data_IF_823407362600
#
_entry.id   IF_823407362600
#
_cell.length_a   1.000
_cell.length_b   1.000
_cell.length_c   1.000
_cell.angle_alpha   90.00
_cell.angle_beta   90.00
_cell.angle_gamma   90.00
#
_symmetry.space_group_name_H-M   'P 1'
#
loop_
_entity.id
_entity.type
_entity.pdbx_description
1 polymer ?
#
# COMPACT_ATOMS: atom_id res chain seq x y z
N UNK A 1 -35.27 -17.08 3.06
CA UNK A 1 -35.46 -16.83 4.33
C UNK A 1 -36.06 -15.27 4.33
N UNK A 2 -36.83 -14.90 5.33
CA UNK A 2 -37.30 -13.73 5.34
C UNK A 2 -36.52 -12.51 5.94
N UNK A 3 -36.80 -11.42 5.10
CA UNK A 3 -36.19 -10.15 5.72
C UNK A 3 -36.27 -10.00 6.87
N UNK A 4 -34.34 -9.96 7.38
CA UNK A 4 -34.80 -9.60 8.59
C UNK A 4 -34.95 -8.12 9.31
N UNK A 5 -36.13 -7.79 9.96
CA UNK A 5 -36.36 -7.01 10.53
C UNK A 5 -35.46 -6.19 11.29
N UNK A 6 -35.42 -4.48 10.40
CA UNK A 6 -34.29 -3.95 11.45
C UNK A 6 -34.63 -3.89 12.74
N UNK A 7 -33.58 -4.81 13.70
CA UNK A 7 -33.79 -5.06 15.08
C UNK A 7 -33.53 -3.64 15.70
N UNK A 8 -34.20 -3.01 16.24
CA UNK A 8 -33.86 -1.50 17.43
C UNK A 8 -32.95 -1.64 17.74
N UNK A 9 -31.92 -0.71 17.73
CA UNK A 9 -30.74 -0.03 18.08
C UNK A 9 -30.74 -1.41 19.57
N UNK A 10 -31.32 -0.77 20.28
CA UNK A 10 -31.43 -1.63 21.94
C UNK A 10 -31.62 -3.25 21.92
N UNK A 11 -32.74 -3.72 20.15
CA UNK A 11 -32.45 -4.98 20.54
C UNK A 11 -31.31 -5.63 19.68
N UNK A 12 -30.38 -4.75 19.36
CA UNK A 12 -28.99 -5.72 19.06
C UNK A 12 -28.02 -5.52 19.71
N UNK A 13 -28.17 -4.39 20.57
CA UNK A 13 -27.70 -4.55 21.93
C UNK A 13 -28.09 -5.23 22.64
N UNK A 14 -28.54 -5.96 23.38
CA UNK A 14 -29.02 -6.62 24.01
C UNK A 14 -28.62 -8.10 23.50
N UNK A 15 -29.03 -8.38 22.34
CA UNK A 15 -28.63 -9.73 21.85
C UNK A 15 -27.21 -10.03 21.30
N UNK A 16 -26.18 -8.68 21.15
CA UNK A 16 -24.62 -9.08 20.84
C UNK A 16 -24.26 -8.63 21.69
N UNK A 17 -24.28 -7.54 22.65
CA UNK A 17 -23.49 -7.51 24.04
C UNK A 17 -23.79 -7.98 25.51
N UNK A 18 -24.93 -8.06 25.39
CA UNK A 18 -25.70 -8.15 26.78
C UNK A 18 -26.53 -9.84 26.98
N UNK A 19 -26.09 -10.75 25.58
CA UNK A 19 -26.75 -11.95 25.29
C UNK A 19 -25.99 -12.73 26.70
N UNK A 20 -25.13 -12.77 27.33
CA UNK A 20 -24.58 -13.61 28.54
C UNK A 20 -23.73 -12.52 29.59
N UNK A 21 -23.86 -13.47 30.82
CA UNK A 21 -23.18 -12.60 32.06
C UNK A 21 -21.75 -12.28 31.70
N UNK A 22 -21.20 -13.34 30.77
CA UNK A 22 -19.80 -13.07 30.78
C UNK A 22 -19.80 -11.92 29.31
N UNK A 23 -20.56 -11.58 28.31
CA UNK A 23 -20.32 -10.53 27.30
C UNK A 23 -21.08 -9.50 28.10
N UNK A 24 -21.96 -9.65 28.99
CA UNK A 24 -22.25 -8.17 29.84
C UNK A 24 -20.90 -7.91 30.49
N UNK A 25 -20.43 -8.55 31.26
CA UNK A 25 -19.30 -7.82 32.15
C UNK A 25 -17.75 -7.48 30.82
N UNK A 26 -17.69 -8.56 29.86
CA UNK A 26 -16.93 -7.83 29.05
C UNK A 26 -17.39 -6.68 28.56
N UNK A 27 -18.54 -6.46 28.16
CA UNK A 27 -18.86 -5.26 27.82
C UNK A 27 -18.51 -3.75 28.80
N UNK A 28 -19.16 -4.44 29.87
CA UNK A 28 -19.26 -3.12 30.58
C UNK A 28 -17.15 -3.06 31.35
N UNK A 29 -16.58 -3.54 31.31
CA UNK A 29 -15.42 -3.43 31.32
C UNK A 29 -14.77 -3.08 29.89
N UNK A 30 -14.72 -3.27 28.83
CA UNK A 30 -14.42 -2.46 27.63
C UNK A 30 -15.06 -0.96 27.62
N UNK A 31 -15.87 -0.61 28.47
CA UNK A 31 -17.08 0.60 27.73
C UNK A 31 -16.43 1.64 29.38
N UNK A 32 -16.75 1.10 30.32
CA UNK A 32 -15.15 1.71 31.63
C UNK A 32 -13.89 1.54 31.06
N UNK A 33 -13.14 0.87 30.32
CA UNK A 33 -12.06 1.43 30.20
C UNK A 33 -11.86 2.68 28.72
N UNK A 34 -12.82 2.38 27.54
CA UNK A 34 -13.12 3.42 26.77
C UNK A 34 -13.30 4.58 27.21
N UNK A 35 -14.29 4.72 28.35
CA UNK A 35 -14.37 5.84 29.44
C UNK A 35 -13.81 6.71 29.91
N UNK A 36 -12.74 5.63 30.28
CA UNK A 36 -11.65 6.36 31.03
C UNK A 36 -10.28 6.55 30.47
N UNK A 37 -10.38 6.18 28.95
CA UNK A 37 -9.18 6.40 28.23
C UNK A 37 -9.12 7.22 27.07
N UNK A 38 -10.26 7.34 26.43
CA UNK A 38 -10.98 8.12 25.63
C UNK A 38 -10.92 10.20 26.01
N UNK A 39 -11.07 10.42 26.92
CA UNK A 39 -11.04 11.53 27.50
C UNK A 39 -9.48 11.81 28.05
N UNK A 40 -8.65 11.26 28.79
CA UNK A 40 -7.76 11.08 28.81
C UNK A 40 -6.51 11.32 27.08
N UNK A 41 -6.89 10.23 26.50
CA UNK A 41 -6.25 10.35 25.16
C UNK A 41 -6.41 11.68 24.13
N UNK A 42 -8.23 12.22 24.09
CA UNK A 42 -8.75 12.84 23.87
C UNK A 42 -7.73 14.29 24.24
N UNK A 43 -8.02 14.98 25.74
CA UNK A 43 -7.22 15.52 26.02
C UNK A 43 -5.99 15.65 25.80
N UNK A 44 -4.97 14.79 26.11
CA UNK A 44 -3.27 14.85 25.35
C UNK A 44 -3.47 14.65 23.99
N UNK A 45 -4.34 14.23 22.83
CA UNK A 45 -4.06 14.42 21.63
C UNK A 45 -4.37 15.86 20.92
N UNK A 46 -5.12 16.77 21.82
CA UNK A 46 -6.52 17.76 21.16
C UNK A 46 -6.06 18.95 21.95
N UNK A 47 -6.84 18.73 23.26
CA UNK A 47 -7.03 20.13 23.73
C UNK A 47 -5.79 20.71 24.46
N UNK A 48 -5.29 19.63 25.93
CA UNK A 48 -3.96 20.18 25.94
C UNK A 48 -2.72 20.06 24.97
N UNK A 49 -2.43 19.92 24.12
CA UNK A 49 -1.50 19.67 22.23
C UNK A 49 -1.32 21.09 22.28
N UNK A 50 -0.25 21.00 22.37
CA UNK A 50 0.77 22.59 21.62
C UNK A 50 0.75 22.13 19.68
N UNK A 51 -0.54 23.29 19.18
CA UNK A 51 -0.42 23.30 17.76
C UNK A 51 0.32 24.14 17.56
N UNK A 52 0.47 24.22 15.69
CA UNK A 52 1.15 25.41 15.09
C UNK A 52 2.46 25.23 15.11
N UNK A 53 3.30 26.84 14.50
CA UNK A 53 4.71 26.51 14.24
C UNK A 53 5.19 27.24 15.34
N UNK A 54 5.78 26.38 16.70
CA UNK A 54 6.12 26.87 17.80
C UNK A 54 7.33 26.46 18.55
N UNK A 55 8.52 26.80 18.80
CA UNK A 55 9.66 26.09 19.67
C UNK A 55 9.56 25.10 20.29
N UNK A 56 10.25 24.52 20.29
CA UNK A 56 10.28 23.02 20.88
C UNK A 56 10.20 23.15 22.79
N UNK A 57 10.50 24.46 23.09
CA UNK A 57 10.68 24.72 24.18
C UNK A 57 9.09 24.68 24.97
N UNK A 58 8.09 25.51 24.06
CA UNK A 58 7.08 25.68 24.35
C UNK A 58 6.11 24.01 24.67
N UNK A 59 6.89 23.37 23.74
CA UNK A 59 6.12 21.90 24.26
C UNK A 59 6.89 21.48 25.64
N UNK A 60 7.84 21.86 25.98
CA UNK A 60 8.35 21.57 27.39
C UNK A 60 7.56 21.65 28.60
N UNK A 61 6.91 22.52 28.26
CA UNK A 61 5.79 23.35 29.43
C UNK A 61 4.56 22.29 29.48
N UNK A 62 3.96 21.57 28.45
CA UNK A 62 3.26 20.84 28.12
C UNK A 62 3.71 18.68 28.18
N UNK A 63 4.77 19.11 28.16
CA UNK A 63 5.35 17.28 28.56
C UNK A 63 5.05 16.31 29.27
N UNK A 64 4.02 15.46 28.94
CA UNK A 64 3.26 14.85 30.01
C UNK A 64 2.27 14.63 30.01
N UNK A 65 1.50 15.77 29.79
CA UNK A 65 0.00 16.39 29.65
C UNK A 65 -0.46 16.44 28.51
N UNK A 66 -0.01 17.42 27.28
CA UNK A 66 -0.31 17.54 25.89
C UNK A 66 0.58 16.91 24.99
N UNK A 67 -0.24 16.97 23.62
CA UNK A 67 1.17 16.36 22.46
C UNK A 67 1.38 17.38 21.67
N UNK A 68 2.90 17.06 21.58
CA UNK A 68 3.55 18.58 21.05
C UNK A 68 3.61 18.22 19.16
N UNK A 69 2.39 18.63 18.18
CA UNK A 69 2.32 18.85 17.14
C UNK A 69 3.13 19.89 16.47
N UNK A 70 3.76 21.07 17.27
CA UNK A 70 4.90 21.47 16.63
C UNK A 70 5.68 20.97 15.92
N UNK A 71 6.31 19.88 15.80
CA UNK A 71 7.33 18.91 15.56
C UNK A 71 6.93 18.48 14.49
N UNK A 72 5.74 17.98 14.00
CA UNK A 72 4.91 18.06 12.68
C UNK A 72 5.26 19.06 11.76
N UNK A 73 4.78 20.34 12.26
CA UNK A 73 4.87 21.27 11.58
C UNK A 73 6.49 22.28 11.45
N UNK A 74 7.43 22.06 12.04
CA UNK A 74 8.95 22.23 12.06
C UNK A 74 9.33 21.19 10.96
N UNK A 75 9.16 20.28 11.01
CA UNK A 75 9.21 19.13 10.57
C UNK A 75 8.91 18.40 9.17
N UNK A 76 7.72 18.95 9.06
CA UNK A 76 7.26 18.33 7.68
C UNK A 76 7.73 18.12 6.49
N UNK A 77 8.19 18.83 5.89
CA UNK A 77 9.12 19.16 4.60
C UNK A 77 9.81 17.61 4.78
N UNK A 78 10.78 17.36 5.84
CA UNK A 78 11.76 16.58 6.14
C UNK A 78 10.64 15.11 5.82
N UNK A 79 9.85 15.06 6.74
CA UNK A 79 8.96 14.38 6.41
C UNK A 79 8.23 13.41 5.66
N UNK A 80 7.88 14.77 4.50
CA UNK A 80 7.15 14.27 3.33
C UNK A 80 8.36 14.02 1.97
N UNK A 81 9.42 14.68 2.21
CA UNK A 81 10.34 14.71 0.74
C UNK A 81 11.52 13.97 1.50
N UNK A 82 12.30 13.46 2.76
CA UNK A 82 13.49 13.02 3.49
C UNK A 82 14.64 14.16 3.09
N UNK A 83 15.39 13.42 2.59
CA UNK A 83 17.13 14.23 1.97
C UNK A 83 16.50 13.96 0.88
N UNK A 84 15.45 14.95 -0.42
CA UNK A 84 15.39 15.43 -1.69
C UNK A 84 16.11 17.11 -1.21
N UNK A 85 16.66 17.66 -1.65
CA UNK A 85 17.28 19.04 -2.34
C UNK A 85 16.08 20.18 -1.92
N UNK A 86 16.39 20.39 -0.83
CA UNK A 86 15.59 21.66 -0.09
C UNK A 86 14.66 22.77 -1.27
N UNK A 87 15.79 23.23 -1.83
CA UNK A 87 14.83 23.82 -3.09
C UNK A 87 14.30 23.47 -3.86
N UNK A 88 14.33 22.51 -4.25
CA UNK A 88 14.15 21.21 -5.34
C UNK A 88 12.53 20.59 -4.71
N UNK A 89 11.84 20.84 -3.61
CA UNK A 89 11.21 19.90 -2.70
C UNK A 89 10.09 20.17 -3.48
N UNK A 90 9.58 21.10 -4.20
CA UNK A 90 8.43 21.34 -4.91
C UNK A 90 8.01 20.37 -5.84
N UNK A 91 9.00 19.87 -6.61
CA UNK A 91 9.00 18.82 -7.71
C UNK A 91 8.82 17.30 -7.14
N UNK A 92 8.92 17.10 -5.89
CA UNK A 92 8.71 15.79 -4.90
C UNK A 92 7.48 15.80 -4.76
N UNK A 93 6.94 17.12 -4.23
CA UNK A 93 5.53 17.72 -3.76
C UNK A 93 4.70 17.52 -4.79
N UNK A 94 4.94 17.91 -6.25
CA UNK A 94 4.07 17.70 -7.44
C UNK A 94 3.80 16.62 -7.87
N UNK A 95 5.16 15.85 -7.90
CA UNK A 95 5.41 14.00 -8.60
C UNK A 95 4.25 13.39 -7.11
N UNK A 96 4.47 13.95 -5.94
CA UNK A 96 3.55 13.08 -5.07
C UNK A 96 2.35 13.36 -4.81
N UNK A 97 1.65 14.56 -5.94
CA UNK A 97 0.37 14.89 -6.10
C UNK A 97 -0.04 14.15 -7.54
N UNK A 98 0.80 14.35 -8.48
CA UNK A 98 0.56 13.53 -9.12
C UNK A 98 0.03 12.29 -9.34
N UNK A 99 0.96 11.48 -8.72
CA UNK A 99 0.89 9.47 -8.27
C UNK A 99 -0.33 9.86 -7.66
N UNK A 100 -0.94 10.23 -6.70
CA UNK A 100 -2.21 10.56 -5.76
C UNK A 100 -3.13 10.42 -6.74
N UNK A 101 -3.32 11.56 -7.59
CA UNK A 101 -4.33 11.74 -8.50
C UNK A 101 -4.43 11.04 -9.42
N UNK A 102 -3.50 10.02 -9.95
CA UNK A 102 -3.10 9.29 -11.04
C UNK A 102 -4.40 7.91 -10.29
N UNK A 103 -3.78 7.43 -8.69
CA UNK A 103 -4.41 6.47 -8.36
C UNK A 103 -6.01 7.22 -7.93
N UNK A 104 -6.42 8.27 -7.70
CA UNK A 104 -8.06 9.12 -7.70
C UNK A 104 -8.42 8.79 -9.00
N UNK A 105 -7.78 9.04 -10.13
CA UNK A 105 -8.54 9.16 -11.56
C UNK A 105 -8.60 7.32 -12.11
N UNK A 106 -7.99 6.68 -12.03
CA UNK A 106 -8.31 5.70 -11.81
C UNK A 106 -9.28 5.05 -10.78
N UNK A 107 -9.58 5.56 -9.66
CA UNK A 107 -10.88 4.52 -9.39
C UNK A 107 -12.06 5.42 -10.00
N UNK A 108 -11.82 6.28 -10.81
CA UNK A 108 -13.46 6.92 -11.02
C UNK A 108 -13.54 5.94 -12.65
N UNK A 109 -14.72 5.60 -12.50
CA UNK A 109 -14.94 4.39 -13.60
C UNK A 109 -15.29 5.29 -15.18
N UNK A 110 -15.54 6.38 -14.68
CA UNK A 110 -15.53 7.51 -16.52
C UNK A 110 -13.87 7.54 -17.24
N UNK A 111 -13.20 7.21 -16.49
CA UNK A 111 -11.71 7.44 -17.08
C UNK A 111 -11.47 5.75 -17.74
N UNK A 112 -12.37 4.75 -17.28
CA UNK A 112 -11.98 3.58 -17.65
C UNK A 112 -11.54 2.90 -18.95
N UNK A 113 -11.14 3.52 -19.58
CA UNK A 113 -10.92 3.35 -21.31
C UNK A 113 -9.93 3.85 -21.87
N UNK A 114 -9.41 3.45 -23.13
CA UNK A 114 -7.87 3.83 -23.23
C UNK A 114 -7.11 4.34 -22.99
N UNK A 115 -8.00 5.81 -22.67
CA UNK A 115 -7.50 7.27 -22.44
C UNK A 115 -6.76 6.91 -21.25
N UNK A 116 -7.04 5.97 -20.22
CA UNK A 116 -6.69 5.90 -18.57
C UNK A 116 -4.67 5.24 -19.09
N UNK A 117 -4.67 4.15 -20.10
CA UNK A 117 -3.12 4.01 -20.54
C UNK A 117 -2.24 5.30 -20.48
N UNK A 118 -2.89 6.15 -21.46
CA UNK A 118 -1.82 7.22 -21.86
C UNK A 118 -1.48 8.24 -20.74
N UNK A 119 -2.93 8.34 -19.73
CA UNK A 119 -3.03 9.46 -18.79
C UNK A 119 -1.58 8.60 -17.61
N UNK A 120 -1.78 7.20 -17.93
CA UNK A 120 -0.80 6.23 -16.97
C UNK A 120 1.10 6.53 -17.47
N UNK A 121 0.90 6.75 -18.92
CA UNK A 121 2.25 6.87 -19.27
C UNK A 121 2.77 8.14 -19.24
N UNK A 122 1.90 9.26 -19.42
CA UNK A 122 2.16 10.98 -19.33
C UNK A 122 2.36 10.93 -18.02
N UNK A 123 1.72 10.83 -16.62
CA UNK A 123 2.05 10.50 -15.58
C UNK A 123 3.25 10.51 -14.80
N UNK A 124 3.47 8.65 -15.58
CA UNK A 124 4.56 8.59 -15.24
C UNK A 124 6.05 9.07 -15.57
N UNK A 125 6.18 9.35 -16.51
CA UNK A 125 7.04 10.05 -17.10
C UNK A 125 7.36 11.39 -16.87
N UNK A 126 6.59 12.26 -16.42
CA UNK A 126 6.17 13.43 -15.80
C UNK A 126 7.00 12.70 -14.39
N UNK A 127 6.44 12.27 -13.46
CA UNK A 127 7.11 11.98 -12.41
C UNK A 127 8.21 11.43 -12.28
N UNK A 128 9.06 10.72 -12.91
CA UNK A 128 10.13 10.14 -13.54
C UNK A 128 11.06 11.63 -13.37
N UNK A 129 10.88 12.55 -14.91
CA UNK A 129 11.03 13.91 -15.15
C UNK A 129 11.47 14.48 -13.74
N UNK A 130 10.65 15.23 -13.02
CA UNK A 130 10.36 15.78 -11.97
C UNK A 130 11.18 15.03 -10.57
N UNK A 131 10.94 13.95 -10.50
CA UNK A 131 12.10 13.85 -9.50
C UNK A 131 13.42 13.57 -10.50
N UNK A 132 14.26 13.41 -10.92
CA UNK A 132 15.02 13.12 -11.74
C UNK A 132 15.69 14.39 -12.29
N UNK A 133 14.97 14.97 -12.42
CA UNK A 133 15.29 16.37 -13.65
C UNK A 133 15.97 16.17 -14.93
N UNK A 134 16.64 16.98 -15.35
CA UNK A 134 16.65 17.25 -16.80
C UNK A 134 16.28 17.59 -17.28
N UNK A 135 16.76 18.57 -18.87
CA UNK A 135 15.45 19.11 -19.60
C UNK A 135 15.09 20.56 -19.29
N UNK A 136 15.95 21.26 -19.25
CA UNK A 136 15.89 22.65 -18.06
C UNK A 136 16.02 22.23 -16.54
N UNK A 137 15.59 21.17 -15.74
CA UNK A 137 15.50 20.64 -14.27
C UNK A 137 16.93 20.66 -13.68
N UNK A 138 17.59 21.27 -12.51
CA UNK A 138 18.67 20.21 -12.01
C UNK A 138 18.46 18.92 -11.85
N UNK A 139 19.50 17.94 -12.53
CA UNK A 139 19.47 16.65 -12.12
C UNK A 139 19.78 16.04 -10.47
N UNK A 140 18.60 15.36 -10.34
CA UNK A 140 18.74 15.05 -8.74
C UNK A 140 18.72 13.58 -8.66
N UNK A 141 19.72 13.12 -8.57
CA UNK A 141 20.43 11.54 -8.39
C UNK A 141 19.00 10.63 -7.83
N UNK A 142 19.07 9.29 -7.58
CA UNK A 142 18.05 8.00 -7.07
C UNK A 142 18.19 8.05 -5.65
N UNK A 143 19.50 8.46 -5.20
CA UNK A 143 20.00 8.42 -3.88
C UNK A 143 19.77 9.32 -3.12
N UNK A 144 19.23 10.50 -3.80
CA UNK A 144 18.78 11.46 -2.69
C UNK A 144 17.27 11.55 -2.82
N UNK A 145 16.38 11.01 -3.17
CA UNK A 145 14.92 10.53 -3.43
C UNK A 145 14.35 10.50 -1.75
N UNK A 146 13.19 10.72 -1.58
CA UNK A 146 12.92 10.28 -0.62
C UNK A 146 11.80 10.93 -0.03
N UNK A 147 11.25 9.92 1.31
CA UNK A 147 9.82 10.83 1.19
C UNK A 147 8.69 10.02 1.18
N UNK A 148 7.58 10.68 0.80
CA UNK A 148 5.73 9.95 0.39
C UNK A 148 6.00 9.91 -1.20
N UNK A 149 6.96 10.70 -2.07
CA UNK A 149 7.05 10.42 -3.68
C UNK A 149 7.73 9.06 -3.43
N UNK A 150 8.93 8.82 -2.53
CA UNK A 150 9.68 7.59 -3.19
C UNK A 150 8.45 6.13 -2.19
N UNK A 151 7.82 6.17 -1.39
CA UNK A 151 7.08 5.46 -0.63
C UNK A 151 6.00 5.10 -2.02
N UNK A 152 5.28 6.11 -2.66
CA UNK A 152 4.24 6.13 -3.88
C UNK A 152 5.10 5.69 -4.68
N UNK A 153 6.04 5.83 -5.53
CA UNK A 153 6.92 5.29 -6.49
C UNK A 153 6.91 3.62 -6.58
N UNK A 154 7.58 3.15 -5.42
CA UNK A 154 7.94 1.98 -4.71
C UNK A 154 6.29 0.82 -4.99
N UNK A 155 5.00 1.77 -4.24
CA UNK A 155 4.28 0.94 -4.40
C UNK A 155 3.22 0.88 -5.78
N UNK A 156 3.36 1.79 -6.24
CA UNK A 156 2.54 2.25 -7.45
C UNK A 156 3.19 1.32 -8.37
N UNK A 157 4.80 1.21 -8.51
CA UNK A 157 5.49 0.54 -9.80
C UNK A 157 5.46 -0.94 -9.04
N UNK A 158 5.85 -1.17 -7.79
CA UNK A 158 5.63 -2.50 -7.30
C UNK A 158 4.33 -3.16 -7.44
N UNK A 159 3.32 -2.88 -7.42
CA UNK A 159 2.19 -3.31 -7.89
C UNK A 159 1.80 -3.26 -9.23
N UNK A 160 1.75 -2.21 -10.06
CA UNK A 160 1.65 -2.38 -11.39
C UNK A 160 2.77 -3.21 -12.42
N UNK A 161 3.41 -3.19 -11.99
CA UNK A 161 4.58 -4.33 -12.77
C UNK A 161 4.54 -6.11 -11.84
N UNK A 162 4.25 -6.14 -10.62
CA UNK A 162 3.75 -7.69 -10.29
C UNK A 162 3.00 -7.67 -10.50
N UNK A 163 1.34 -7.10 -10.81
CA UNK A 163 0.03 -7.58 -10.95
C UNK A 163 0.44 -8.36 -12.41
N UNK A 164 0.60 -8.00 -13.76
CA UNK A 164 0.91 -9.12 -14.57
C UNK A 164 1.88 -10.25 -14.19
N UNK A 165 3.03 -9.90 -13.82
CA UNK A 165 3.51 -11.33 -13.61
C UNK A 165 3.11 -12.14 -12.64
N UNK A 166 2.09 -11.44 -11.43
CA UNK A 166 1.74 -12.87 -10.93
C UNK A 166 0.25 -13.37 -11.53
N UNK A 167 0.01 -12.76 -12.71
CA UNK A 167 -1.51 -13.60 -13.69
C UNK A 167 -0.58 -14.39 -14.60
N UNK A 168 0.44 -14.01 -14.90
CA UNK A 168 1.38 -14.97 -15.90
C UNK A 168 1.80 -16.35 -15.04
N UNK A 169 2.04 -16.32 -13.61
CA UNK A 169 2.63 -17.17 -12.50
C UNK A 169 1.44 -18.21 -12.12
N UNK A 170 0.59 -17.33 -12.21
CA UNK A 170 -1.03 -18.07 -11.61
C UNK A 170 -1.14 -18.84 -12.81
N UNK A 171 -1.07 -18.32 -14.38
CA UNK A 171 -0.96 -19.80 -14.93
C UNK A 171 -0.26 -20.21 -15.25
N UNK A 172 0.99 -19.81 -15.37
CA UNK A 172 1.69 -20.94 -15.47
C UNK A 172 1.65 -21.80 -14.95
N UNK A 173 1.46 -21.97 -13.11
CA UNK A 173 1.10 -23.00 -11.95
C UNK A 173 0.02 -24.03 -12.59
N UNK A 174 -1.02 -23.38 -13.49
CA UNK A 174 -2.11 -24.93 -14.46
C UNK A 174 -1.83 -24.68 -15.90
N UNK A 175 -0.35 -24.63 -15.98
CA UNK A 175 0.22 -24.98 -17.38
C UNK A 175 -0.02 -26.66 -16.90
N UNK A 176 -0.42 -27.26 -18.47
CA UNK A 176 -0.08 -28.52 -18.50
C UNK A 176 1.07 -28.82 -19.05
N UNK A 177 2.07 -27.73 -19.18
CA UNK A 177 3.98 -28.12 -19.56
C UNK A 177 4.42 -28.22 -18.41
N UNK A 178 5.11 -29.39 -17.94
CA UNK A 178 5.54 -29.74 -16.79
C UNK A 178 6.60 -28.94 -16.64
N UNK A 179 7.67 -28.44 -17.07
CA UNK A 179 8.79 -27.20 -16.86
C UNK A 179 7.96 -25.88 -16.22
N UNK A 180 7.14 -25.37 -17.08
CA UNK A 180 6.45 -24.14 -17.14
C UNK A 180 5.88 -24.22 -15.52
N UNK A 181 5.02 -25.09 -15.27
CA UNK A 181 4.41 -25.52 -13.83
C UNK A 181 5.59 -25.55 -13.28
N UNK A 182 6.50 -26.53 -13.57
CA UNK A 182 7.45 -26.67 -11.92
C UNK A 182 7.68 -25.37 -11.68
N UNK A 183 8.60 -24.86 -13.05
CA UNK A 183 9.44 -23.18 -12.38
C UNK A 183 8.61 -22.39 -11.71
N UNK A 184 7.32 -21.93 -12.19
CA UNK A 184 6.15 -21.15 -11.69
C UNK A 184 5.82 -21.95 -10.04
N UNK A 185 5.66 -22.97 -9.71
CA UNK A 185 5.36 -23.06 -8.42
C UNK A 185 6.80 -23.41 -7.48
N UNK A 186 7.85 -23.87 -8.06
CA UNK A 186 9.07 -23.32 -7.07
C UNK A 186 9.45 -21.86 -6.51
N UNK A 187 9.03 -21.32 -8.26
CA UNK A 187 9.29 -19.55 -7.67
C UNK A 187 8.03 -19.06 -6.54
N UNK A 188 7.08 -19.24 -7.09
CA UNK A 188 5.90 -19.24 -5.97
C UNK A 188 6.06 -19.80 -4.60
N UNK A 189 6.96 -21.21 -4.49
CA UNK A 189 6.52 -21.21 -2.82
C UNK A 189 8.03 -20.53 -2.53
N UNK A 190 9.49 -20.56 -3.33
CA UNK A 190 10.58 -20.08 -2.43
C UNK A 190 10.31 -18.73 -2.08
N UNK A 191 9.88 -18.03 -2.83
CA UNK A 191 9.31 -16.49 -2.45
C UNK A 191 8.40 -15.90 -1.48
N UNK A 192 7.51 -16.74 -1.16
CA UNK A 192 6.60 -16.55 -0.30
C UNK A 192 6.86 -17.34 0.89
N UNK A 193 8.35 -17.69 0.82
CA UNK A 193 8.55 -18.63 1.77
C UNK A 193 9.85 -17.58 2.71
N UNK A 194 10.32 -17.03 1.80
CA UNK A 194 11.17 -15.70 2.14
C UNK A 194 10.88 -14.42 3.16
N UNK A 195 11.17 -14.09 4.09
CA UNK A 195 10.29 -12.34 4.69
C UNK A 195 11.27 -11.39 3.59
N UNK A 196 10.32 -10.39 3.76
CA UNK A 196 10.64 -9.22 2.27
C UNK A 196 11.96 -9.04 3.01
N UNK A 197 12.21 -8.49 3.63
CA UNK A 197 12.90 -7.52 4.41
C UNK A 197 14.58 -8.59 4.01
N UNK A 198 14.48 -9.79 3.75
CA UNK A 198 15.46 -10.91 3.53
C UNK A 198 15.79 -10.87 2.05
N UNK A 199 14.89 -10.08 1.25
CA UNK A 199 14.53 -10.10 -0.23
C UNK A 199 14.64 -8.87 -0.62
N UNK A 200 14.88 -7.84 0.16
CA UNK A 200 15.62 -6.71 0.04
C UNK A 200 17.14 -6.60 0.37
N UNK A 201 17.47 -7.08 1.27
CA UNK A 201 18.89 -7.11 1.95
C UNK A 201 19.78 -7.66 0.77
N UNK A 202 19.13 -9.36 0.38
CA UNK A 202 19.63 -10.23 -0.84
C UNK A 202 20.29 -8.79 -1.83
N UNK A 203 19.14 -8.45 -2.51
CA UNK A 203 18.64 -7.43 -4.05
C UNK A 203 19.17 -6.08 -3.57
N UNK A 204 19.80 -5.78 -2.70
CA UNK A 204 20.41 -4.55 -2.31
C UNK A 204 21.49 -4.26 -1.94
N UNK A 205 22.21 -5.27 -1.02
CA UNK A 205 23.75 -5.46 -0.71
C UNK A 205 24.44 -6.56 -1.31
N UNK A 206 23.87 -8.26 -1.04
CA UNK A 206 24.58 -8.63 -1.55
C UNK A 206 24.66 -8.85 -3.67
N UNK A 207 23.63 -9.11 -4.03
CA UNK A 207 23.54 -8.59 -5.36
C UNK A 207 24.37 -7.91 -5.99
N UNK A 208 24.75 -6.56 -5.28
CA UNK A 208 25.67 -5.82 -5.26
C UNK A 208 26.96 -6.26 -5.41
N UNK A 209 27.01 -7.04 -4.60
CA UNK A 209 28.66 -7.50 -4.31
C UNK A 209 29.21 -8.68 -5.24
N UNK A 210 28.21 -9.08 -6.15
CA UNK A 210 28.30 -10.32 -7.74
C UNK A 210 28.23 -9.28 -8.79
N UNK A 211 28.63 -8.29 -9.19
CA UNK A 211 28.27 -7.12 -10.07
C UNK A 211 29.46 -7.06 -10.68
N UNK A 212 29.73 -7.19 -12.12
CA UNK A 212 31.05 -7.31 -12.74
C UNK A 212 31.37 -5.67 -12.51
N UNK A 213 32.81 -5.24 -12.60
CA UNK A 213 33.12 -4.06 -12.29
C UNK A 213 32.77 -2.96 -13.40
N UNK A 214 32.06 -1.71 -12.90
CA UNK A 214 32.18 -0.58 -13.98
C UNK A 214 30.30 -0.89 -14.48
N UNK A 215 29.66 -1.96 -13.61
CA UNK A 215 28.55 -2.23 -13.83
C UNK A 215 27.14 -1.68 -12.54
N UNK A 216 27.35 -0.29 -12.21
CA UNK A 216 26.39 -0.35 -11.13
C UNK A 216 24.66 -0.04 -11.47
N UNK A 217 24.23 -0.70 -10.67
CA UNK A 217 22.73 -0.45 -10.75
C UNK A 217 21.92 -0.06 -9.27
N UNK A 218 21.83 1.59 -9.78
CA UNK A 218 21.06 2.21 -8.41
C UNK A 218 20.68 1.27 -7.56
N UNK A 219 20.39 1.74 -6.21
CA UNK A 219 19.68 0.73 -4.87
C UNK A 219 18.07 0.64 -5.18
N UNK A 220 17.68 1.81 -5.24
CA UNK A 220 16.44 2.03 -5.51
C UNK A 220 15.82 1.22 -6.58
N UNK A 221 16.43 1.42 -7.33
CA UNK A 221 16.02 0.09 -8.89
C UNK A 221 16.20 -1.38 -8.32
N UNK A 222 16.86 -1.75 -7.63
CA UNK A 222 17.54 -2.78 -7.05
C UNK A 222 16.17 -3.41 -6.37
N UNK A 223 15.55 -2.69 -5.20
CA UNK A 223 14.48 -2.69 -4.58
C UNK A 223 13.44 -2.56 -5.06
N UNK A 224 13.28 -1.95 -6.07
CA UNK A 224 11.92 -2.14 -6.48
C UNK A 224 11.66 -3.37 -7.56
N UNK A 225 12.57 -3.98 -7.79
CA UNK A 225 12.46 -5.06 -8.73
C UNK A 225 12.43 -6.46 -7.79
N UNK A 226 13.10 -6.08 -6.56
CA UNK A 226 12.79 -7.16 -5.80
C UNK A 226 11.08 -6.97 -4.86
N UNK A 227 11.27 -5.69 -4.69
CA UNK A 227 9.36 -5.83 -4.36
C UNK A 227 8.94 -6.35 -5.62
N UNK A 228 8.83 -5.79 -6.87
CA UNK A 228 7.98 -6.60 -7.85
C UNK A 228 7.93 -8.29 -7.60
N UNK A 229 9.03 -9.17 -8.00
CA UNK A 229 9.35 -10.28 -7.90
C UNK A 229 8.41 -11.06 -6.50
N UNK A 230 9.08 -10.12 -5.11
CA UNK A 230 7.83 -10.83 -4.01
C UNK A 230 6.67 -10.75 -4.38
N UNK A 231 6.11 -9.40 -4.28
CA UNK A 231 5.00 -9.29 -4.61
C UNK A 231 3.89 -10.19 -5.92
N UNK A 232 4.88 -10.49 -7.07
CA UNK A 232 4.25 -11.04 -7.80
C UNK A 232 3.53 -12.89 -7.64
N UNK A 233 4.37 -13.15 -6.71
CA UNK A 233 4.40 -14.85 -5.98
C UNK A 233 2.93 -14.37 -5.30
N UNK A 234 3.20 -13.14 -4.18
CA UNK A 234 1.56 -13.47 -3.76
C UNK A 234 0.43 -12.98 -4.66
N UNK A 235 0.60 -12.13 -5.32
CA UNK A 235 -0.66 -12.02 -6.45
C UNK A 235 -1.03 -13.33 -7.53
N UNK A 236 0.25 -14.33 -7.76
CA UNK A 236 -0.32 -14.97 -8.51
C UNK A 236 -1.12 -16.08 -7.59
N UNK A 237 -0.78 -16.30 -6.10
CA UNK A 237 -2.17 -16.98 -5.47
C UNK A 237 -3.35 -16.44 -5.30
N UNK A 238 -3.19 -14.91 -5.39
CA UNK A 238 -4.35 -14.93 -5.12
C UNK A 238 -5.32 -14.92 -6.20
N UNK A 239 -4.63 -14.38 -7.74
CA UNK A 239 -5.42 -15.38 -8.68
C UNK A 239 -5.59 -16.32 -9.31
N UNK A 240 -4.62 -17.75 -8.80
CA UNK A 240 -4.75 -19.13 -8.85
C UNK A 240 -6.00 -18.85 -7.77
N UNK A 241 -6.15 -18.79 -6.80
CA UNK A 241 -7.79 -18.95 -5.90
C UNK A 241 -9.18 -18.53 -7.00
N UNK A 242 -8.78 -17.16 -7.26
CA UNK A 242 -9.98 -16.75 -8.41
C UNK A 242 -10.20 -17.69 -9.50
N UNK A 243 -9.33 -18.33 -10.28
CA UNK A 243 -9.06 -19.19 -10.96
C UNK A 243 -9.85 -20.45 -11.14
N UNK A 244 -9.62 -21.16 -9.29
CA UNK A 244 -10.34 -22.28 -8.87
C UNK A 244 -11.63 -22.30 -8.31
N UNK A 245 -12.08 -20.71 -8.18
CA UNK A 245 -13.18 -20.48 -7.98
C UNK A 245 -14.15 -20.48 -9.16
N UNK A 246 -13.78 -20.26 -10.10
CA UNK A 246 -14.73 -20.34 -12.05
C UNK A 246 -15.36 -21.66 -11.73
N UNK A 247 -16.66 -21.66 -12.05
CA UNK A 247 -17.25 -22.90 -12.28
C UNK A 247 -16.21 -23.88 -13.61
N UNK A 248 -16.62 -25.23 -13.34
CA UNK A 248 -16.07 -26.07 -14.02
C UNK A 248 -17.07 -25.81 -15.23
N UNK A 249 -18.04 -25.69 -15.64
CA UNK A 249 -19.33 -25.19 -16.77
C UNK A 249 -18.64 -24.00 -17.73
N UNK A 250 -18.22 -22.97 -16.60
CA UNK A 250 -17.34 -22.13 -18.10
C UNK A 250 -16.29 -22.65 -18.83
N UNK A 251 -15.65 -23.55 -18.21
CA UNK A 251 -13.99 -24.21 -19.40
C UNK A 251 -14.98 -25.14 -20.50
N UNK A 252 -16.14 -25.73 -19.74
CA UNK A 252 -16.54 -27.03 -20.61
C UNK A 252 -17.60 -26.15 -21.86
N UNK A 253 -18.18 -25.18 -21.36
CA UNK A 253 -18.96 -24.33 -22.44
C UNK A 253 -17.94 -23.47 -23.60
N UNK A 254 -16.78 -23.21 -23.00
CA UNK A 254 -15.81 -22.67 -23.86
C UNK A 254 -15.56 -23.59 -24.74
N UNK A 255 -15.31 -24.67 -24.97
CA UNK A 255 -14.75 -25.83 -25.27
C UNK A 255 -15.85 -26.70 -26.22
N UNK A 256 -17.14 -26.61 -25.90
CA UNK A 256 -18.38 -26.66 -26.49
C UNK A 256 -18.15 -25.71 -27.86
N UNK A 257 -17.91 -24.18 -27.63
CA UNK A 257 -18.36 -23.61 -28.78
C UNK A 257 -16.66 -23.70 -29.92
N UNK A 258 -15.28 -24.63 -29.00
CA UNK A 258 -14.40 -24.73 -29.76
C UNK A 258 -13.06 -23.94 -29.80
N UNK A 259 -13.25 -22.58 -28.53
CA UNK A 259 -12.76 -21.78 -28.32
C UNK A 259 -11.23 -22.59 -27.81
N UNK A 260 -9.88 -21.55 -28.69
CA UNK A 260 -8.90 -22.39 -28.27
C UNK A 260 -8.48 -21.58 -26.49
N UNK A 261 -7.36 -22.70 -26.07
CA UNK A 261 -6.69 -22.00 -24.36
C UNK A 261 -6.92 -20.59 -23.88
N UNK A 262 -6.25 -20.10 -24.98
CA UNK A 262 -5.83 -18.48 -24.86
C UNK A 262 -6.89 -17.78 -24.87
N UNK A 263 -7.76 -17.75 -25.82
CA UNK A 263 -9.52 -17.24 -25.99
C UNK A 263 -10.19 -17.56 -24.86
N UNK A 264 -10.45 -18.79 -24.56
CA UNK A 264 -11.40 -19.25 -23.34
C UNK A 264 -10.68 -18.76 -21.89
N UNK A 265 -9.16 -18.79 -22.02
CA UNK A 265 -8.40 -17.70 -20.85
C UNK A 265 -8.68 -16.04 -20.73
N UNK A 266 -8.58 -15.85 -22.12
CA UNK A 266 -8.52 -14.12 -21.83
C UNK A 266 -9.61 -13.76 -21.76
N UNK A 267 -11.02 -14.59 -22.49
CA UNK A 267 -12.66 -13.86 -22.66
C UNK A 267 -13.52 -14.22 -21.60
N UNK A 268 -13.41 -15.46 -21.18
CA UNK A 268 -14.43 -16.11 -20.30
C UNK A 268 -13.71 -16.07 -19.15
N UNK A 269 -12.82 -17.08 -19.00
CA UNK A 269 -12.50 -17.39 -17.02
C UNK A 269 -11.45 -16.30 -16.59
N UNK A 270 -10.55 -15.81 -17.09
CA UNK A 270 -9.56 -14.68 -16.27
C UNK A 270 -10.23 -13.41 -16.32
N UNK A 271 -11.22 -12.96 -16.85
CA UNK A 271 -11.90 -11.70 -16.14
C UNK A 271 -13.00 -12.41 -14.94
N UNK A 272 -13.22 -13.35 -14.97
CA UNK A 272 -14.39 -13.96 -14.07
C UNK A 272 -13.60 -13.92 -12.64
N UNK A 273 -12.20 -14.83 -13.01
CA UNK A 273 -11.30 -15.04 -12.09
C UNK A 273 -11.10 -14.00 -11.21
N UNK A 274 -10.25 -12.99 -11.86
CA UNK A 274 -10.17 -11.83 -11.58
C UNK A 274 -10.80 -10.87 -10.66
N UNK A 275 -12.15 -10.83 -11.03
CA UNK A 275 -13.05 -10.41 -9.89
C UNK A 275 -13.57 -11.10 -8.92
N UNK A 276 -13.32 -12.14 -9.06
CA UNK A 276 -13.57 -13.01 -7.66
C UNK A 276 -12.08 -12.93 -6.65
N UNK A 277 -11.02 -12.43 -7.53
CA UNK A 277 -9.93 -11.97 -6.63
C UNK A 277 -10.16 -10.75 -6.23
N UNK A 278 -10.43 -9.74 -6.58
CA UNK A 278 -10.51 -8.09 -6.19
C UNK A 278 -10.02 -8.37 -4.34
N UNK A 279 -10.84 -8.88 -4.09
CA UNK A 279 -10.58 -9.25 -1.80
C UNK A 279 -9.54 -9.16 -1.73
N UNK A 280 -8.67 -10.18 -2.33
CA UNK A 280 -7.46 -10.52 -1.32
C UNK A 280 -6.21 -9.55 -2.22
N UNK A 281 -6.71 -9.71 -3.94
CA UNK A 281 -6.02 -9.05 -4.70
C UNK A 281 -5.56 -7.18 -3.75
N UNK A 282 -6.66 -6.85 -3.52
CA UNK A 282 -6.45 -5.24 -3.13
C UNK A 282 -5.96 -5.23 -1.11
N UNK A 283 -5.64 -6.46 -0.83
CA UNK A 283 -4.95 -6.76 0.76
C UNK A 283 -4.20 -6.88 0.50
N UNK A 284 -3.63 -7.33 -0.68
CA UNK A 284 -1.80 -7.29 -0.67
C UNK A 284 -1.44 -5.86 -0.75
N UNK A 285 -2.19 -5.25 -1.77
CA UNK A 285 -1.78 -3.46 -2.25
C UNK A 285 -1.82 -3.17 -0.77
N UNK A 286 -2.99 -3.25 -0.27
CA UNK A 286 -2.63 -2.62 1.54
C UNK A 286 -1.92 -2.33 2.00
N UNK A 287 -1.04 -3.79 1.51
CA UNK A 287 0.07 -4.40 2.52
C UNK A 287 1.02 -4.12 2.09
N UNK A 288 1.37 -4.08 0.64
CA UNK A 288 2.55 -3.62 0.08
C UNK A 288 2.82 -1.59 0.38
N UNK A 289 1.66 -1.29 0.37
CA UNK A 289 1.36 0.14 0.10
C UNK A 289 2.56 0.13 2.32
N UNK A 290 2.33 -0.94 2.78
CA UNK A 290 3.01 -0.35 4.49
C UNK A 290 4.26 -1.25 4.38
N UNK A 291 4.33 -2.23 3.67
CA UNK A 291 6.02 -2.95 3.61
C UNK A 291 6.37 -2.09 2.70
N UNK A 292 6.25 -0.91 1.99
CA UNK A 292 7.45 -0.17 1.46
C UNK A 292 8.39 0.68 2.68
N UNK A 293 8.18 0.67 3.74
CA UNK A 293 8.31 1.03 4.87
C UNK A 293 9.95 0.77 5.29
N UNK A 294 9.65 -0.85 5.01
CA UNK A 294 10.55 -2.25 5.40
C UNK A 294 11.89 -1.65 4.62
N UNK A 295 12.17 -0.70 3.12
CA UNK A 295 13.26 -0.04 2.79
C UNK A 295 13.90 0.30 3.67
N UNK A 296 13.94 0.73 4.37
CA UNK A 296 14.82 1.64 5.84
C UNK A 296 16.12 0.39 6.20
N UNK A 297 16.10 -0.81 5.96
CA UNK A 297 16.90 -1.73 6.17
C UNK A 297 17.71 -1.18 5.47
N UNK A 298 17.70 -1.22 4.16
CA UNK A 298 18.45 -0.79 2.84
C UNK A 298 19.09 0.70 2.95
N UNK A 299 18.10 1.65 3.81
CA UNK A 299 18.84 2.90 3.52
C UNK A 299 18.46 3.73 2.85
N UNK A 300 17.03 3.35 2.20
CA UNK A 300 16.00 4.50 1.30
C UNK A 300 15.38 5.21 1.87
N UNK A 301 15.03 6.06 1.76
CA UNK A 301 14.57 7.22 2.45
C UNK A 301 13.04 7.19 2.20
N UNK A 302 12.07 6.13 2.58
CA UNK A 302 10.69 6.20 2.06
C UNK A 302 10.40 7.08 3.55
N UNK A 303 9.00 7.34 3.19
CA UNK A 303 7.81 8.22 4.13
C UNK A 303 7.85 7.88 5.46
N UNK A 304 8.25 6.61 6.01
CA UNK A 304 8.19 6.12 7.62
C UNK A 304 9.50 6.26 7.78
N UNK A 305 11.19 5.91 7.37
CA UNK A 305 12.26 6.19 7.75
C UNK A 305 12.38 7.86 7.82
N UNK A 306 11.90 8.64 6.50
CA UNK A 306 11.77 9.86 6.47
C UNK A 306 11.28 10.66 7.91
N UNK A 307 10.04 10.22 8.82
CA UNK A 307 9.40 10.55 9.63
C UNK A 307 10.14 10.33 10.78
N UNK A 308 11.10 8.94 11.09
CA UNK A 308 11.88 8.79 12.09
C UNK A 308 12.97 9.91 12.42
N UNK A 309 13.82 10.04 10.92
CA UNK A 309 14.71 10.23 10.62
C UNK A 309 14.66 11.91 11.00
N UNK A 310 13.66 12.82 10.59
CA UNK A 310 13.00 13.95 10.93
C UNK A 310 13.16 14.01 12.74
N UNK A 311 13.35 13.40 13.55
CA UNK A 311 13.09 13.48 14.87
C UNK A 311 14.67 13.31 15.39
N UNK A 312 15.18 12.17 14.65
CA UNK A 312 15.81 11.33 15.25
C UNK A 312 17.29 12.54 15.39
N UNK A 313 17.39 13.63 14.29
CA UNK A 313 18.75 14.06 13.99
C UNK A 313 18.11 15.63 14.50
N UNK A 314 17.81 15.86 15.46
CA UNK A 314 17.23 17.07 16.32
C UNK A 314 17.02 17.00 17.64
N UNK A 315 18.36 16.67 18.08
CA UNK A 315 18.10 16.66 20.05
C UNK A 315 17.28 17.47 20.54
N UNK A 316 16.58 18.36 19.93
CA UNK A 316 15.03 19.20 20.22
C UNK A 316 13.77 18.38 20.09
N UNK A 317 13.79 17.92 18.71
CA UNK A 317 12.70 17.07 18.73
C UNK A 317 12.63 15.78 18.86
N UNK A 318 13.89 15.41 18.98
CA UNK A 318 13.96 13.74 19.26
C UNK A 318 13.25 13.40 20.54
N UNK A 319 12.65 13.72 21.40
CA UNK A 319 11.36 13.77 22.62
C UNK A 319 9.97 13.67 22.03
N UNK A 320 9.65 14.09 20.84
CA UNK A 320 8.12 14.26 20.62
C UNK A 320 8.45 13.31 19.44
N UNK A 321 9.28 12.13 19.51
CA UNK A 321 9.07 10.91 18.14
C UNK A 321 7.37 10.19 18.20
N UNK A 322 7.13 10.05 18.82
CA UNK A 322 5.37 10.07 19.17
C UNK A 322 4.79 10.66 18.14
N UNK A 323 4.29 11.73 18.36
CA UNK A 323 3.80 12.69 17.63
C UNK A 323 4.30 12.55 16.30
N UNK A 324 5.36 12.86 15.57
CA UNK A 324 6.02 12.09 14.29
C UNK A 324 5.48 11.09 13.81
N UNK A 325 5.66 9.66 14.35
CA UNK A 325 4.52 8.30 14.23
C UNK A 325 3.33 8.39 14.11
N UNK A 326 2.59 8.88 14.71
CA UNK A 326 1.14 9.18 14.83
C UNK A 326 0.74 10.11 13.83
N UNK A 327 1.96 11.33 12.94
CA UNK A 327 1.65 12.01 11.76
C UNK A 327 1.84 10.59 10.86
N UNK A 328 2.67 9.81 10.70
CA UNK A 328 3.15 8.72 9.62
C UNK A 328 1.55 8.08 9.57
N UNK A 329 1.20 7.50 11.04
CA UNK A 329 0.34 6.82 10.49
C UNK A 329 -1.48 7.20 10.29
N UNK A 330 -1.41 8.79 10.48
CA UNK A 330 -2.63 9.37 9.73
C UNK A 330 -2.16 9.39 8.04
N UNK A 331 -1.36 9.56 7.91
CA UNK A 331 -0.63 8.94 6.20
C UNK A 331 -0.95 7.85 5.97
N UNK A 332 -0.57 6.97 6.36
CA UNK A 332 -0.77 5.64 5.80
C UNK A 332 -1.98 4.92 5.96
N UNK A 333 -2.92 5.71 7.06
CA UNK A 333 -4.31 5.02 7.57
C UNK A 333 -4.92 6.02 6.12
N UNK A 334 -4.74 7.34 5.62
CA UNK A 334 -5.46 7.45 4.31
C UNK A 334 -5.60 7.23 3.35
N UNK A 335 -4.48 6.75 3.07
CA UNK A 335 -4.03 5.73 1.64
C UNK A 335 -4.47 4.49 2.09
N UNK A 336 -4.52 3.40 2.88
CA UNK A 336 -4.75 2.07 2.91
C UNK A 336 -6.12 2.16 3.38
N UNK A 337 -7.23 3.01 3.88
CA UNK A 337 -8.57 3.18 4.07
C UNK A 337 -9.17 3.57 2.76
N UNK A 338 -8.39 4.43 1.71
CA UNK A 338 -9.06 4.74 0.66
C UNK A 338 -9.21 3.38 -0.64
N UNK A 339 -7.82 2.29 -0.37
CA UNK A 339 -7.86 1.57 -0.98
C UNK A 339 -9.23 0.20 -0.59
N UNK A 340 -9.12 0.20 0.96
CA UNK A 340 -9.84 -0.77 1.12
C UNK A 340 -11.48 -0.27 1.00
N UNK A 341 -12.06 1.02 0.99
CA UNK A 341 -13.08 1.87 0.74
C UNK A 341 -13.21 1.72 -1.07
N UNK A 342 -12.50 2.01 -2.07
CA UNK A 342 -12.55 1.62 -3.26
C UNK A 342 -12.98 -0.04 -2.96
N UNK A 343 -12.00 -0.78 -2.81
CA UNK A 343 -12.54 -2.42 -2.69
C UNK A 343 -13.88 -2.94 -2.60
N UNK A 344 -14.56 -2.56 -1.52
CA UNK A 344 -15.45 -2.60 -1.05
C UNK A 344 -16.78 -2.57 -2.07
N UNK A 345 -16.31 -0.61 -2.91
CA UNK A 345 -17.02 -0.14 -3.53
C UNK A 345 -17.01 -0.94 -4.95
N UNK A 346 -16.31 -1.45 -5.18
CA UNK A 346 -15.82 -2.29 -6.57
C UNK A 346 -16.30 -4.03 -6.48
N UNK A 347 -16.81 -4.63 -5.14
CA UNK A 347 -16.93 -5.80 -5.33
C UNK A 347 -18.37 -5.70 -5.27
N UNK A 348 -19.21 -4.26 -4.50
CA UNK A 348 -20.68 -4.41 -4.56
C UNK A 348 -21.02 -3.67 -6.27
N UNK A 349 -20.09 -3.01 -6.81
CA UNK A 349 -20.98 -3.20 -8.24
C UNK A 349 -20.74 -4.03 -8.83
N UNK A 350 -19.38 -5.00 -9.16
CA UNK A 350 -19.27 -6.50 -9.44
C UNK A 350 -20.90 -7.72 -9.29
N UNK A 351 -21.41 -6.85 -8.23
CA UNK A 351 -21.49 -8.67 -7.34
C UNK A 351 -23.37 -7.78 -8.19
N UNK A 352 -23.92 -6.62 -8.33
CA UNK A 352 -24.99 -6.00 -8.46
C UNK A 352 -24.97 -6.41 -9.99
N UNK A 353 -23.83 -6.40 -11.13
CA UNK A 353 -24.03 -7.00 -12.50
C UNK A 353 -24.46 -8.33 -12.47
N UNK A 354 -24.40 -9.25 -11.77
CA UNK A 354 -24.76 -10.40 -11.61
C UNK A 354 -26.00 -10.95 -11.49
N UNK A 355 -26.76 -10.01 -10.99
CA UNK A 355 -27.97 -10.19 -10.46
C UNK A 355 -28.88 -9.62 -11.29
N UNK A 356 -28.62 -8.69 -12.69
CA UNK A 356 -29.06 -8.83 -13.63
C UNK A 356 -28.86 -9.10 -15.18
#
# INVERSE_FOLDING_TARGET
MSPAHAASPFAWMRVNLFSTPINSALTLLILAMLAWLVPKAGGWLIWDAVWGPKPASACDAVRGEGACWAVVWDKIRFMLFGVYPFDEQWRAAIAAVLLTSLLVISAIRSFWRKRLIAIWAVGIVLSFWLMGGGLGLTPVPAERWGGLSVTLILAIFGIGFAFPLGVLLALGRRSKLPVIRAVSVLYIEIVRGVPLITVLFMASIMFALFMPEGLRIEQLLRAQVAIILFIAAYLAEAVRGGLQAVPRGQYEAAEALGLSYWRTMGLIVLPQALKISIPPIVNIFISVFKDTSLVVIIGIYDFAYAVKKSVETDISWKKYFIEAFLFSIVVYWIYCYAMSRYSQWLEREFARGERR
#
